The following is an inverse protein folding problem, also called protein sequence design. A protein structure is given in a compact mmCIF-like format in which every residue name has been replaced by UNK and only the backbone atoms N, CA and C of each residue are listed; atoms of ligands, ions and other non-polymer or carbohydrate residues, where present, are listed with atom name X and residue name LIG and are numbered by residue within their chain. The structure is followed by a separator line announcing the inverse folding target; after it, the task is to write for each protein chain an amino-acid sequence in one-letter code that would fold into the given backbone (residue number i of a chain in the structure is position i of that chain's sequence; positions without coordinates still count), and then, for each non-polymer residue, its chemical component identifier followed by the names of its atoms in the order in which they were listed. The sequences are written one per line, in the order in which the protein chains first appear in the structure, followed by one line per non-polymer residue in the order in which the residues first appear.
data_IF_864120371159
#
_entry.id   IF_864120371159
#
_cell.length_a   1.000
_cell.length_b   1.000
_cell.length_c   1.000
_cell.angle_alpha   90.00
_cell.angle_beta   90.00
_cell.angle_gamma   90.00
#
_symmetry.space_group_name_H-M   'P 1'
#
loop_
_entity.id
_entity.type
_entity.pdbx_description
1 polymer ?
#
# COMPACT_ATOMS: atom_id res chain seq x y z
N UNK A 1 6.48 0.76 21.03
CA UNK A 1 7.33 0.46 19.53
C UNK A 1 6.00 0.57 18.40
N UNK A 2 4.95 0.26 18.27
CA UNK A 2 4.42 0.34 17.23
C UNK A 2 4.15 1.63 16.26
N UNK A 3 4.20 2.37 16.87
CA UNK A 3 4.36 3.87 16.16
C UNK A 3 5.46 4.19 14.76
N UNK A 4 6.56 3.47 15.06
CA UNK A 4 7.54 3.50 14.63
C UNK A 4 7.86 2.45 13.39
N UNK A 5 6.62 1.43 13.59
CA UNK A 5 7.31 0.51 12.57
C UNK A 5 5.89 0.81 11.35
N UNK A 6 4.84 1.37 11.70
CA UNK A 6 3.88 2.20 11.03
C UNK A 6 4.23 3.24 10.27
N UNK A 7 5.08 4.03 10.64
CA UNK A 7 5.91 5.14 10.29
C UNK A 7 6.92 4.51 8.69
N UNK A 8 7.60 3.53 9.48
CA UNK A 8 8.16 3.11 8.38
C UNK A 8 7.43 2.27 7.28
N UNK A 9 6.48 1.52 7.88
CA UNK A 9 5.68 0.70 6.69
C UNK A 9 5.26 1.93 5.92
N UNK A 10 4.88 2.86 5.94
CA UNK A 10 4.02 3.68 5.25
C UNK A 10 5.26 4.73 4.13
N UNK A 11 6.13 5.14 4.70
CA UNK A 11 7.36 5.50 3.62
C UNK A 11 7.09 4.56 2.75
N UNK A 12 7.78 3.46 2.54
CA UNK A 12 8.14 2.04 2.14
C UNK A 12 6.76 2.23 1.54
N UNK A 13 6.02 1.98 1.74
CA UNK A 13 4.47 2.23 0.74
C UNK A 13 4.13 3.27 -0.21
N UNK A 14 4.23 4.34 0.18
CA UNK A 14 4.73 5.32 -0.63
C UNK A 14 5.44 5.55 -1.24
N UNK A 15 7.04 5.14 -1.12
CA UNK A 15 8.23 4.89 -2.15
C UNK A 15 7.67 3.74 -3.33
N UNK A 16 7.25 2.53 -2.75
CA UNK A 16 6.08 1.55 -3.91
C UNK A 16 5.61 2.40 -4.82
N UNK A 17 4.62 2.50 -4.24
CA UNK A 17 3.15 3.56 -5.20
C UNK A 17 4.14 4.62 -6.57
N UNK A 18 5.20 5.27 -5.61
CA UNK A 18 5.68 5.82 -6.47
C UNK A 18 6.50 5.47 -7.55
N UNK A 19 6.89 4.15 -7.12
CA UNK A 19 7.88 3.22 -8.40
C UNK A 19 6.82 2.79 -9.24
N UNK A 20 5.44 2.52 -8.81
CA UNK A 20 4.44 1.94 -9.66
C UNK A 20 3.97 3.07 -10.88
N UNK A 21 3.79 4.13 -9.73
CA UNK A 21 3.40 5.36 -10.96
C UNK A 21 5.11 6.63 -11.79
N UNK A 22 5.87 6.01 -11.51
CA UNK A 22 7.14 6.33 -12.29
C UNK A 22 7.12 7.95 -11.93
N UNK A 23 6.83 8.48 -10.47
CA UNK A 23 7.08 9.68 -9.92
C UNK A 23 6.73 10.19 -8.11
N UNK A 24 6.81 10.82 -8.10
CA UNK A 24 7.04 11.14 -7.04
C UNK A 24 5.08 11.23 -6.31
N UNK A 25 4.57 10.74 -5.79
CA UNK A 25 2.74 10.14 -5.17
C UNK A 25 2.84 10.61 -3.99
N UNK A 26 3.70 10.91 -2.67
CA UNK A 26 3.74 11.24 -1.43
C UNK A 26 2.82 12.69 -0.90
N UNK A 27 2.70 13.67 -1.83
CA UNK A 27 2.12 14.94 -2.13
C UNK A 27 0.54 14.71 -2.71
N UNK A 28 0.26 13.99 -2.72
CA UNK A 28 -1.05 13.48 -3.73
C UNK A 28 -1.78 13.13 -2.80
N UNK A 29 -1.00 12.32 -1.54
CA UNK A 29 -1.69 11.03 -0.80
C UNK A 29 -2.05 11.52 0.82
N UNK A 30 -3.52 11.96 0.90
CA UNK A 30 -3.57 11.84 2.82
C UNK A 30 -3.92 10.35 3.16
N UNK A 31 -3.98 10.41 4.20
CA UNK A 31 -4.29 9.06 5.23
C UNK A 31 -5.86 7.84 5.06
N UNK A 32 -6.55 9.00 4.36
CA UNK A 32 -7.71 8.50 4.23
C UNK A 32 -8.13 8.31 3.10
N UNK A 33 -6.82 9.14 2.11
CA UNK A 33 -7.41 8.88 0.46
C UNK A 33 -7.55 6.95 -0.20
N UNK A 34 -8.64 7.50 -1.12
CA UNK A 34 -8.61 5.85 -1.41
C UNK A 34 -7.29 6.58 -2.85
N UNK A 35 -6.66 5.80 -2.51
CA UNK A 35 -4.93 5.94 -2.77
C UNK A 35 -5.25 5.22 -4.23
N UNK A 36 -5.84 3.90 -4.51
CA UNK A 36 -6.07 3.64 -6.32
C UNK A 36 -6.63 5.48 -6.76
N UNK A 37 -7.67 5.70 -6.58
CA UNK A 37 -8.61 6.80 -6.80
C UNK A 37 -7.40 7.63 -6.80
N UNK A 38 -7.03 8.17 -6.08
CA UNK A 38 -6.27 9.26 -5.89
C UNK A 38 -4.71 9.23 -7.05
N UNK A 39 -4.22 8.16 -6.93
CA UNK A 39 -3.03 8.03 -8.44
C UNK A 39 -3.85 7.88 -9.44
N UNK A 40 -4.59 7.27 -9.68
CA UNK A 40 -5.61 7.04 -11.13
C UNK A 40 -4.95 5.63 -11.28
N UNK A 41 -4.86 5.00 -10.49
CA UNK A 41 -4.20 2.88 -10.67
C UNK A 41 -5.46 2.20 -11.81
N UNK A 42 -4.70 1.88 -12.47
CA UNK A 42 -5.06 1.51 -13.46
C UNK A 42 -5.12 -0.60 -13.20
N UNK A 43 -5.59 -1.24 -13.61
CA UNK A 43 -5.55 -2.60 -13.56
C UNK A 43 -3.92 -3.29 -13.56
N UNK A 44 -2.88 -2.85 -14.44
CA UNK A 44 -1.64 -3.18 -14.40
C UNK A 44 -0.72 -2.89 -13.09
N UNK A 45 -1.45 -1.28 -12.92
CA UNK A 45 -0.75 -0.79 -11.49
C UNK A 45 -1.16 -1.69 -10.32
N UNK A 46 -2.73 -2.12 -10.48
CA UNK A 46 -2.75 -3.36 -9.17
C UNK A 46 -2.31 -4.78 -9.67
N UNK A 47 -1.63 -5.02 -10.38
CA UNK A 47 -1.04 -6.12 -10.96
C UNK A 47 0.19 -6.09 -9.87
N UNK A 48 0.92 -4.72 -10.43
CA UNK A 48 2.12 -4.35 -9.90
C UNK A 48 2.45 -4.42 -8.75
N UNK A 49 1.40 -3.60 -7.40
CA UNK A 49 1.24 -3.80 -6.27
C UNK A 49 0.85 -5.00 -5.63
N UNK A 50 0.32 -6.14 -6.15
CA UNK A 50 0.30 -6.88 -5.68
C UNK A 50 1.88 -8.22 -5.33
N UNK A 51 1.95 -7.56 -6.82
CA UNK A 51 3.81 -8.54 -7.07
C UNK A 51 4.82 -7.38 -5.99
N UNK A 52 4.68 -6.60 -6.02
CA UNK A 52 5.73 -5.69 -4.77
C UNK A 52 5.15 -5.74 -3.65
N UNK A 53 3.76 -6.07 -2.93
CA UNK A 53 3.79 -6.17 -1.66
C UNK A 53 4.11 -7.53 -1.34
N UNK A 54 4.20 -8.19 -2.01
CA UNK A 54 4.99 -9.82 -1.87
C UNK A 54 6.48 -9.74 -1.79
N UNK A 55 6.87 -9.06 -2.98
CA UNK A 55 8.43 -9.07 -2.87
C UNK A 55 8.83 -8.48 -1.67
N UNK A 56 8.46 -7.11 -1.87
CA UNK A 56 8.83 -6.26 -0.32
C UNK A 56 8.88 -6.26 0.87
N UNK A 57 7.44 -6.72 1.06
CA UNK A 57 7.24 -6.61 2.41
C UNK A 57 6.34 -8.02 2.97
N UNK A 58 6.67 -9.23 1.74
CA UNK A 58 6.44 -10.76 2.00
C UNK A 58 4.71 -11.07 2.44
N UNK A 59 3.99 -9.87 2.10
CA UNK A 59 2.54 -9.83 2.20
C UNK A 59 1.92 -10.44 0.59
N UNK A 60 1.22 -11.55 0.60
CA UNK A 60 0.05 -11.62 -0.06
C UNK A 60 -0.65 -10.81 -0.56
N UNK A 61 -1.56 -10.60 -1.02
CA UNK A 61 -2.37 -9.25 -1.75
C UNK A 61 -3.28 -10.13 -2.78
N UNK A 62 -4.69 -9.75 -2.93
CA UNK A 62 -5.54 -10.28 -3.47
C UNK A 62 -6.75 -11.54 -2.74
N UNK A 63 -5.89 -12.37 -2.21
CA UNK A 63 -6.41 -13.37 -1.32
C UNK A 63 -7.16 -14.12 -0.59
N UNK A 64 -7.30 -12.49 0.15
CA UNK A 64 -8.34 -12.49 1.50
C UNK A 64 -9.35 -11.55 1.02
N UNK A 65 -10.77 -11.35 1.91
CA UNK A 65 -11.94 -10.65 1.66
C UNK A 65 -11.59 -9.05 2.56
N UNK A 66 -10.17 -9.04 3.25
CA UNK A 66 -10.06 -7.82 3.57
C UNK A 66 -8.58 -7.39 3.28
N UNK A 67 -8.20 -7.89 2.02
CA UNK A 67 -7.10 -7.33 0.70
C UNK A 67 -8.26 -6.11 0.46
N UNK A 68 -9.62 -6.22 -0.30
CA UNK A 68 -10.44 -5.70 -0.87
C UNK A 68 -10.54 -4.49 0.00
N UNK A 69 -10.77 -4.56 1.02
CA UNK A 69 -11.08 -3.36 2.43
C UNK A 69 -9.76 -2.70 2.04
N UNK A 70 -8.57 -3.10 2.28
CA UNK A 70 -7.81 -2.66 2.24
C UNK A 70 -7.41 -1.46 0.54
N UNK A 71 -8.23 -1.27 -0.01
CA UNK A 71 -7.90 -0.70 -1.06
C UNK A 71 -8.89 0.89 -0.94
N UNK A 72 -9.77 0.38 0.29
CA UNK A 72 -10.28 2.40 0.43
C UNK A 72 -9.43 2.85 0.94
N UNK A 73 -8.45 3.23 1.94
CA UNK A 73 -7.64 3.74 2.33
C UNK A 73 -6.17 3.64 2.31
N UNK A 74 -5.33 5.05 2.18
CA UNK A 74 -4.11 4.56 2.61
C UNK A 74 -3.56 3.81 3.76
N UNK A 75 -4.38 4.35 5.30
CA UNK A 75 -4.56 4.07 6.06
C UNK A 75 -4.62 2.12 6.50
N UNK A 76 -5.63 2.21 5.93
CA UNK A 76 -6.10 0.97 5.41
C UNK A 76 -5.17 -0.28 5.28
N UNK A 77 -4.19 0.05 3.72
CA UNK A 77 -3.05 -0.50 3.37
C UNK A 77 -1.87 -1.09 4.17
N UNK A 78 -1.13 0.79 4.87
CA UNK A 78 -0.60 0.55 5.90
C UNK A 78 -1.04 -0.46 7.25
N UNK A 79 -2.38 -0.54 7.49
CA UNK A 79 -2.62 -1.37 8.70
C UNK A 79 -2.53 -2.67 7.74
N UNK A 80 -3.24 -3.04 6.72
CA UNK A 80 -3.23 -4.49 6.17
C UNK A 80 -1.11 -5.28 6.07
N UNK A 81 -0.19 -4.47 5.79
CA UNK A 81 0.81 -4.78 5.70
C UNK A 81 1.58 -4.62 6.83
N UNK A 82 1.54 -3.53 7.80
CA UNK A 82 1.68 -3.99 9.21
C UNK A 82 1.01 -4.96 10.08
N UNK A 83 0.19 -5.33 9.83
CA UNK A 83 -0.78 -6.40 10.49
C UNK A 83 0.25 -7.84 9.97
N UNK A 84 0.45 -8.12 8.51
CA UNK A 84 0.91 -9.06 8.14
C UNK A 84 2.38 -9.52 7.69
N UNK A 85 3.33 -8.20 8.09
CA UNK A 85 4.46 -8.25 7.84
C UNK A 85 5.04 -8.44 9.50
N UNK A 86 4.18 -8.29 10.73
CA UNK A 86 4.20 -8.90 12.03
C UNK A 86 3.90 -10.05 12.49
N UNK A 87 3.62 -11.03 11.35
CA UNK A 87 3.17 -12.37 11.24
C UNK A 87 4.49 -13.43 11.31
#
# INVERSE_FOLDING_TARGET
MSTVLADTVRENLIRTLGVIKKREVGPELADDDNFMRALNMDSLDAVELTVRLSSDFGVEFGAEADDLDALESLTALIDLVTRRSAR
#
